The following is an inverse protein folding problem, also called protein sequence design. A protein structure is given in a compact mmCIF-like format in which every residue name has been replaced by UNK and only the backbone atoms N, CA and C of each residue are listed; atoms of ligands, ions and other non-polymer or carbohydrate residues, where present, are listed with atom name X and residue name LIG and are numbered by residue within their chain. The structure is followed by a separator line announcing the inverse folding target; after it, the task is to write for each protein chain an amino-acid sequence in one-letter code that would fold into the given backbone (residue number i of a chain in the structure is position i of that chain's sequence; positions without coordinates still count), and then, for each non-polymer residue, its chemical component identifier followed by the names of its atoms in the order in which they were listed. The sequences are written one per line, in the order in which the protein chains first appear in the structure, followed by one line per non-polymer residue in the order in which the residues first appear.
data_IF_321707258420
#
_entry.id   IF_321707258420
#
_cell.length_a   1.000
_cell.length_b   1.000
_cell.length_c   1.000
_cell.angle_alpha   90.00
_cell.angle_beta   90.00
_cell.angle_gamma   90.00
#
_symmetry.space_group_name_H-M   'P 1'
#
loop_
_entity.id
_entity.type
_entity.pdbx_description
1 polymer ?
#
# COMPACT_ATOMS: atom_id res chain seq x y z
N UNK A 1 35.74 4.03 22.56
CA UNK A 1 34.44 4.01 23.39
C UNK A 1 33.67 5.01 22.72
N UNK A 2 33.53 5.71 21.72
CA UNK A 2 32.89 6.45 20.90
C UNK A 2 31.20 5.56 20.89
N UNK A 3 31.41 4.06 20.70
CA UNK A 3 30.54 3.81 19.91
C UNK A 3 29.95 2.64 21.07
N UNK A 4 30.45 2.83 22.46
CA UNK A 4 29.85 1.85 23.54
C UNK A 4 28.51 2.59 24.06
N UNK A 5 27.57 2.15 24.39
CA UNK A 5 27.02 1.72 25.06
C UNK A 5 26.62 1.68 26.37
N UNK A 6 25.84 1.67 27.10
CA UNK A 6 25.35 1.84 28.93
C UNK A 6 24.52 1.17 29.18
N UNK A 7 24.04 0.20 30.15
CA UNK A 7 22.58 -0.41 30.27
C UNK A 7 22.66 -0.54 31.33
N UNK A 8 21.56 -0.22 32.76
CA UNK A 8 21.51 -0.86 33.45
C UNK A 8 21.59 -2.40 34.25
N UNK A 9 20.78 -2.50 33.19
CA UNK A 9 20.58 -4.50 33.12
C UNK A 9 20.68 -5.19 32.63
N UNK A 10 21.42 -6.48 32.42
CA UNK A 10 21.12 -7.30 31.53
C UNK A 10 20.66 -9.06 31.78
N UNK A 11 20.30 -9.63 30.85
CA UNK A 11 19.33 -10.25 31.86
C UNK A 11 19.25 -11.65 30.51
N UNK A 12 19.35 -12.71 30.63
CA UNK A 12 18.70 -13.86 29.37
C UNK A 12 17.49 -14.33 29.93
N UNK A 13 16.44 -13.88 29.28
CA UNK A 13 15.10 -14.47 29.19
C UNK A 13 14.78 -15.17 28.50
N UNK A 14 14.08 -16.75 29.20
CA UNK A 14 13.34 -17.86 27.82
C UNK A 14 12.00 -17.28 27.57
N UNK A 15 11.97 -16.91 26.59
CA UNK A 15 10.00 -16.74 26.02
C UNK A 15 9.51 -17.83 25.01
N UNK A 16 8.98 -18.64 25.44
CA UNK A 16 8.56 -20.04 24.54
C UNK A 16 9.87 -20.91 24.73
N UNK A 17 10.02 -21.53 23.65
CA UNK A 17 11.43 -22.57 22.75
C UNK A 17 12.53 -21.45 22.89
N UNK A 18 13.16 -20.11 23.24
CA UNK A 18 13.95 -19.37 22.12
C UNK A 18 14.27 -19.28 23.55
N UNK A 19 15.61 -18.41 23.41
CA UNK A 19 16.57 -17.49 24.73
C UNK A 19 16.47 -16.24 24.11
N UNK A 20 16.30 -15.12 25.12
CA UNK A 20 16.65 -13.50 24.19
C UNK A 20 17.65 -12.60 25.36
N UNK A 21 18.63 -12.57 24.92
CA UNK A 21 19.52 -11.64 25.63
C UNK A 21 18.80 -10.04 25.52
N UNK A 22 18.54 -9.73 26.92
CA UNK A 22 17.57 -8.53 27.22
C UNK A 22 18.36 -7.77 27.79
N UNK A 23 18.65 -6.05 27.86
CA UNK A 23 19.17 -4.90 27.58
C UNK A 23 18.03 -4.01 28.26
N UNK A 24 18.03 -3.97 29.57
CA UNK A 24 16.94 -3.08 30.31
C UNK A 24 17.55 -2.02 31.23
N UNK A 25 16.86 -0.51 30.85
CA UNK A 25 17.31 0.77 31.70
C UNK A 25 18.57 1.27 31.02
N UNK A 26 18.71 1.32 29.86
CA UNK A 26 19.60 1.46 28.97
C UNK A 26 19.39 3.40 29.27
N UNK A 27 20.63 4.09 29.41
CA UNK A 27 20.77 5.80 29.42
C UNK A 27 19.99 6.34 28.18
N UNK A 28 19.87 6.01 27.17
CA UNK A 28 18.62 6.34 25.85
C UNK A 28 17.78 5.23 25.70
N UNK A 29 16.74 5.28 25.97
CA UNK A 29 15.33 5.01 24.84
C UNK A 29 15.05 5.34 23.82
N UNK A 30 16.13 5.69 22.71
CA UNK A 30 15.26 6.23 21.89
C UNK A 30 15.05 4.95 20.61
N UNK A 31 15.68 3.56 21.49
CA UNK A 31 15.38 2.21 20.39
C UNK A 31 14.38 1.65 21.17
N UNK A 32 13.30 0.33 20.70
CA UNK A 32 13.08 -0.52 21.30
C UNK A 32 12.86 -1.42 20.54
N UNK A 33 12.64 -2.64 20.97
CA UNK A 33 12.62 -3.88 20.40
C UNK A 33 11.25 -4.61 21.06
N UNK A 34 10.41 -4.80 19.80
CA UNK A 34 8.79 -5.10 19.52
C UNK A 34 8.94 -6.80 19.57
N UNK A 35 8.86 -7.52 20.36
CA UNK A 35 8.75 -8.88 20.37
C UNK A 35 7.18 -9.45 20.12
N UNK A 36 6.69 -10.17 18.98
CA UNK A 36 5.15 -10.47 18.12
C UNK A 36 5.35 -11.94 18.62
N UNK A 37 4.42 -12.84 19.63
CA UNK A 37 4.10 -13.87 19.43
C UNK A 37 2.84 -14.29 19.52
N UNK A 38 2.64 -15.61 18.88
CA UNK A 38 0.87 -15.86 18.23
C UNK A 38 1.17 -17.51 18.09
N UNK A 39 -0.05 -17.94 17.71
CA UNK A 39 -0.16 -19.27 17.41
C UNK A 39 0.32 -19.79 16.21
N UNK A 40 -0.02 -19.07 15.16
CA UNK A 40 0.27 -19.01 13.93
C UNK A 40 0.95 -18.18 12.92
N UNK A 41 2.37 -18.55 12.70
CA UNK A 41 3.38 -17.89 11.57
C UNK A 41 2.44 -16.90 11.30
N UNK A 42 1.30 -17.21 10.18
CA UNK A 42 0.61 -15.83 9.64
C UNK A 42 0.14 -15.18 10.64
N UNK A 43 -0.44 -15.14 11.02
CA UNK A 43 -1.27 -13.96 12.45
C UNK A 43 0.46 -13.42 12.52
N UNK A 44 1.59 -13.87 12.95
CA UNK A 44 2.51 -13.13 13.81
C UNK A 44 3.07 -12.28 12.63
N UNK A 45 3.32 -12.72 11.11
CA UNK A 45 3.73 -11.85 9.94
C UNK A 45 2.77 -10.91 10.15
N UNK A 46 1.41 -11.27 9.67
CA UNK A 46 0.77 -9.69 9.74
C UNK A 46 0.21 -8.68 10.57
N UNK A 47 0.36 -9.38 12.09
CA UNK A 47 0.40 -7.95 13.22
C UNK A 47 1.72 -7.38 12.75
N UNK A 48 2.81 -7.90 12.28
CA UNK A 48 4.33 -7.42 12.00
C UNK A 48 4.37 -6.80 11.08
N UNK A 49 3.63 -6.92 10.02
CA UNK A 49 3.11 -6.26 8.96
C UNK A 49 2.53 -4.13 9.24
N UNK A 50 1.34 -5.09 9.85
CA UNK A 50 0.50 -3.81 10.38
C UNK A 50 0.97 -3.00 11.07
N UNK A 51 2.06 -3.74 12.09
CA UNK A 51 2.70 -2.16 13.39
C UNK A 51 4.00 -1.95 11.91
N UNK A 52 4.64 -2.29 11.14
CA UNK A 52 5.05 -1.85 9.99
C UNK A 52 4.83 -0.38 9.86
N UNK A 53 3.41 -1.06 9.13
CA UNK A 53 2.64 0.29 8.15
C UNK A 53 2.11 1.24 9.62
N UNK A 54 1.86 1.08 10.43
CA UNK A 54 1.32 2.18 11.63
C UNK A 54 2.70 3.00 11.92
N UNK A 55 3.71 2.56 12.47
CA UNK A 55 4.99 2.97 12.45
C UNK A 55 5.22 4.34 11.43
N UNK A 56 4.86 3.44 10.16
CA UNK A 56 5.57 4.29 8.90
C UNK A 56 4.27 5.29 8.97
N UNK A 57 3.39 4.94 8.64
CA UNK A 57 2.35 6.29 8.94
C UNK A 57 2.78 7.83 10.23
N UNK A 58 2.53 7.33 11.19
CA UNK A 58 2.54 7.86 12.49
C UNK A 58 4.10 8.89 12.48
N UNK A 59 5.11 7.72 11.59
CA UNK A 59 6.28 9.11 11.67
C UNK A 59 6.45 9.78 10.86
N UNK A 60 5.49 9.55 9.68
CA UNK A 60 5.50 10.32 8.29
C UNK A 60 4.83 12.10 9.05
N UNK A 61 3.43 11.47 9.77
CA UNK A 61 2.44 12.61 10.04
C UNK A 61 3.20 13.64 10.87
N UNK A 62 3.71 13.50 11.83
CA UNK A 62 4.93 13.67 13.13
C UNK A 62 5.95 14.87 12.20
N UNK A 63 6.42 14.10 10.82
CA UNK A 63 7.30 15.03 9.89
C UNK A 63 6.77 15.93 9.53
N UNK A 64 5.65 15.70 9.00
CA UNK A 64 4.63 16.91 8.21
C UNK A 64 3.98 17.57 8.62
N UNK A 65 4.13 16.84 10.10
CA UNK A 65 2.80 17.98 10.50
C UNK A 65 1.41 18.52 9.85
N UNK A 66 0.84 17.79 8.90
CA UNK A 66 -0.45 17.61 8.03
C UNK A 66 -0.75 15.96 7.92
N UNK A 67 -2.44 16.22 8.45
CA UNK A 67 -3.28 14.93 8.19
C UNK A 67 -4.10 15.04 7.07
N UNK A 68 -4.55 14.99 6.34
CA UNK A 68 -6.12 14.61 5.87
C UNK A 68 -7.09 13.55 6.60
N UNK A 69 -8.62 13.72 6.14
CA UNK A 69 -9.24 12.40 6.37
C UNK A 69 -9.34 11.68 4.98
N UNK A 70 -9.40 10.56 5.88
CA UNK A 70 -9.36 9.60 4.74
C UNK A 70 -10.83 9.28 3.93
N UNK A 71 -10.77 7.54 3.42
CA UNK A 71 -12.28 7.16 3.56
C UNK A 71 -12.59 8.13 1.90
N UNK A 72 -11.87 8.50 1.16
CA UNK A 72 -12.16 9.23 0.08
C UNK A 72 -12.91 10.35 0.31
N UNK A 73 -12.94 11.29 1.52
CA UNK A 73 -13.36 12.55 2.40
C UNK A 73 -12.54 13.53 1.08
N UNK A 74 -11.04 13.41 1.40
CA UNK A 74 -10.25 14.34 0.76
C UNK A 74 -10.36 14.48 -1.08
N UNK A 75 -10.74 13.30 -1.67
CA UNK A 75 -10.62 13.15 -2.79
C UNK A 75 -12.31 13.86 -3.56
N UNK A 76 -13.34 13.94 -2.97
CA UNK A 76 -14.41 14.63 -2.75
C UNK A 76 -14.07 16.26 -2.61
N UNK A 77 -13.55 16.26 -1.67
CA UNK A 77 -13.38 17.93 -1.74
C UNK A 77 -12.55 18.51 -2.79
N UNK A 78 -11.58 17.43 -3.33
CA UNK A 78 -10.80 18.33 -4.20
C UNK A 78 -11.64 18.01 -5.63
N UNK A 79 -12.23 17.37 -5.94
CA UNK A 79 -13.28 17.35 -6.75
C UNK A 79 -14.40 18.30 -6.57
N UNK A 80 -15.13 18.46 -5.75
CA UNK A 80 -15.55 20.29 -5.39
C UNK A 80 -15.17 21.10 -5.90
N UNK A 81 -13.93 21.29 -5.32
CA UNK A 81 -12.72 22.39 -5.71
C UNK A 81 -12.27 22.85 -7.04
N UNK A 82 -12.19 21.64 -7.89
CA UNK A 82 -12.08 21.79 -9.08
C UNK A 82 -13.13 21.85 -10.00
N UNK A 83 -14.03 21.55 -9.66
CA UNK A 83 -15.50 22.13 -10.41
C UNK A 83 -15.93 23.15 -10.08
N UNK A 84 -16.04 23.63 -9.02
CA UNK A 84 -15.76 25.16 -9.04
C UNK A 84 -15.03 26.26 -9.61
N UNK A 85 -13.80 25.47 -9.65
CA UNK A 85 -12.35 26.25 -10.63
C UNK A 85 -12.49 26.22 -12.18
N UNK A 86 -13.04 25.03 -12.33
CA UNK A 86 -13.82 24.98 -14.12
C UNK A 86 -14.34 26.49 -14.39
N UNK A 87 -15.37 26.67 -13.58
CA UNK A 87 -16.29 27.45 -14.45
C UNK A 87 -15.25 28.93 -14.81
N UNK A 88 -14.20 29.12 -13.73
CA UNK A 88 -13.38 30.63 -14.02
C UNK A 88 -12.73 29.92 -15.39
N UNK A 89 -12.47 29.09 -15.77
CA UNK A 89 -11.81 28.97 -16.99
C UNK A 89 -12.25 28.94 -18.61
N UNK A 90 -11.73 28.86 -19.28
CA UNK A 90 -12.12 28.95 -20.99
C UNK A 90 -11.39 28.14 -21.66
N UNK A 91 -12.62 27.45 -22.39
CA UNK A 91 -11.98 26.57 -23.37
C UNK A 91 -11.77 25.36 -23.26
N UNK A 92 -11.06 24.52 -23.76
CA UNK A 92 -10.97 22.70 -23.85
C UNK A 92 -10.91 22.30 -22.38
N UNK A 93 -9.69 22.88 -22.04
CA UNK A 93 -9.32 22.65 -20.41
C UNK A 93 -10.13 22.71 -19.35
N UNK A 94 -11.12 23.33 -19.53
CA UNK A 94 -12.57 23.25 -18.73
C UNK A 94 -12.69 21.43 -18.88
N UNK A 95 -12.78 20.86 -20.40
CA UNK A 95 -13.32 19.81 -19.90
C UNK A 95 -12.16 18.58 -19.99
N UNK A 96 -10.66 18.67 -19.21
CA UNK A 96 -9.92 18.20 -19.14
C UNK A 96 -10.42 18.09 -17.51
N UNK A 97 -10.00 18.77 -16.90
CA UNK A 97 -10.29 19.35 -15.48
C UNK A 97 -11.25 18.99 -14.83
N UNK A 98 -13.05 18.80 -15.65
CA UNK A 98 -13.76 18.12 -15.05
C UNK A 98 -13.73 16.61 -15.25
N UNK A 99 -12.89 16.05 -16.07
CA UNK A 99 -12.49 14.86 -16.39
C UNK A 99 -11.64 14.53 -15.23
N UNK A 100 -10.65 14.94 -14.50
CA UNK A 100 -10.10 14.81 -13.65
C UNK A 100 -10.70 14.86 -12.09
N UNK A 101 -11.41 16.18 -12.27
CA UNK A 101 -12.83 16.21 -10.88
C UNK A 101 -13.64 14.79 -11.07
N UNK A 102 -14.06 14.19 -11.88
CA UNK A 102 -14.83 13.00 -11.99
C UNK A 102 -14.25 11.76 -11.88
N UNK A 103 -12.69 11.68 -11.97
CA UNK A 103 -11.82 10.68 -11.62
C UNK A 103 -11.49 10.30 -10.15
N UNK A 104 -11.07 11.62 -9.64
CA UNK A 104 -11.16 11.66 -7.64
C UNK A 104 -12.16 10.86 -7.32
N UNK A 105 -13.72 10.88 -8.06
CA UNK A 105 -14.68 10.48 -7.00
C UNK A 105 -14.84 8.66 -7.50
N UNK A 106 -13.97 8.01 -8.21
CA UNK A 106 -14.28 6.64 -8.52
C UNK A 106 -13.80 6.29 -7.09
N UNK A 107 -12.60 6.86 -6.40
CA UNK A 107 -12.09 6.29 -4.72
C UNK A 107 -13.39 6.20 -4.09
N UNK A 108 -13.79 7.15 -3.68
CA UNK A 108 -15.21 6.61 -2.52
C UNK A 108 -15.64 6.17 -3.21
N UNK A 109 -16.45 5.92 -4.16
CA UNK A 109 -16.83 4.80 -4.83
C UNK A 109 -16.57 3.48 -5.33
N UNK A 110 -15.25 2.68 -5.34
CA UNK A 110 -14.72 1.86 -5.45
C UNK A 110 -14.68 1.79 -3.85
N UNK A 111 -14.54 2.32 -3.08
CA UNK A 111 -14.20 2.10 -1.25
C UNK A 111 -16.31 1.32 -0.81
N UNK A 112 -17.19 2.60 -1.70
CA UNK A 112 -18.22 2.16 -1.58
C UNK A 112 -18.96 0.25 -2.05
N UNK A 113 -18.34 0.48 -3.36
CA UNK A 113 -18.45 -1.01 -3.95
C UNK A 113 -17.90 -2.14 -3.51
N UNK A 114 -16.67 -1.80 -2.47
CA UNK A 114 -15.99 -3.15 -2.46
C UNK A 114 -16.66 -3.02 -0.57
N UNK A 115 -17.06 -2.47 0.20
CA UNK A 115 -17.92 -2.92 1.23
C UNK A 115 -19.86 -3.24 1.31
N UNK A 116 -19.90 -3.32 -0.04
CA UNK A 116 -21.52 -3.90 -0.49
C UNK A 116 -22.83 -2.91 -0.48
N UNK A 117 -22.01 -1.72 -0.31
CA UNK A 117 -23.03 -0.25 -0.03
C UNK A 117 -23.35 -0.26 -1.24
N UNK A 118 -24.85 0.69 -1.89
CA UNK A 118 -24.99 1.50 -2.83
C UNK A 118 -24.10 2.62 -2.98
N UNK A 119 -22.82 2.31 -3.94
CA UNK A 119 -22.40 3.22 -4.22
C UNK A 119 -22.56 4.29 -5.06
N UNK A 120 -23.99 4.90 -5.74
CA UNK A 120 -24.86 5.78 -6.47
C UNK A 120 -25.37 6.82 -5.34
N UNK A 121 -25.88 5.70 -4.49
CA UNK A 121 -26.27 6.72 -3.59
C UNK A 121 -25.39 7.56 -2.75
N UNK A 122 -24.33 6.51 -1.89
CA UNK A 122 -23.12 7.05 -0.91
C UNK A 122 -22.30 8.53 -2.02
N UNK A 123 -22.36 8.27 -3.12
CA UNK A 123 -21.60 9.38 -4.42
C UNK A 123 -22.39 10.56 -3.82
N UNK A 124 -23.64 10.38 -4.11
CA UNK A 124 -25.48 11.27 -4.35
C UNK A 124 -25.12 11.86 -3.06
N UNK A 125 -25.02 11.38 -1.86
CA UNK A 125 -25.16 11.63 -0.27
C UNK A 125 -23.68 12.12 -0.05
N UNK A 126 -22.78 12.05 -0.75
CA UNK A 126 -21.20 12.81 0.12
C UNK A 126 -20.83 14.35 -0.61
N UNK A 127 -21.31 14.37 -2.68
CA UNK A 127 -21.72 15.77 -2.94
C UNK A 127 -22.22 16.44 -2.67
N UNK A 128 -23.96 15.80 -1.36
CA UNK A 128 -24.34 17.29 -1.16
C UNK A 128 -24.11 17.71 0.09
N UNK A 129 -23.26 16.78 1.11
CA UNK A 129 -22.70 16.98 2.09
C UNK A 129 -21.69 18.05 2.46
N UNK A 130 -20.67 17.68 0.74
CA UNK A 130 -19.36 18.36 0.70
C UNK A 130 -20.05 19.79 -0.19
N UNK A 131 -21.11 20.16 -0.55
CA UNK A 131 -21.51 21.43 -1.02
C UNK A 131 -22.35 22.64 0.15
N UNK A 132 -23.19 21.84 0.92
CA UNK A 132 -23.86 22.11 1.64
C UNK A 132 -23.44 22.78 3.36
N UNK A 133 -21.99 22.19 3.88
CA UNK A 133 -21.78 22.22 4.93
C UNK A 133 -20.10 22.34 5.25
N UNK A 134 -19.92 23.72 5.91
CA UNK A 134 -18.02 23.92 5.85
C UNK A 134 -17.85 22.81 6.23
N UNK A 135 -18.22 21.42 7.49
CA UNK A 135 -17.83 20.69 8.28
C UNK A 135 -17.80 19.54 7.31
N UNK A 136 -18.80 19.59 5.68
CA UNK A 136 -18.91 18.68 4.78
C UNK A 136 -17.43 17.87 4.39
N UNK A 137 -16.42 18.66 4.92
CA UNK A 137 -15.03 18.57 4.10
C UNK A 137 -14.67 17.57 4.61
N UNK A 138 -14.83 16.96 5.63
CA UNK A 138 -14.57 15.45 6.61
C UNK A 138 -15.09 14.52 6.33
N UNK A 139 -16.10 14.73 5.62
CA UNK A 139 -17.00 13.36 5.20
C UNK A 139 -16.98 12.72 4.38
N UNK A 140 -16.65 11.18 4.44
CA UNK A 140 -16.01 10.47 3.97
C UNK A 140 -16.63 9.06 3.87
N UNK A 141 -16.12 7.67 3.06
CA UNK A 141 -17.02 6.84 3.29
C UNK A 141 -16.54 5.82 4.70
N UNK A 142 -16.96 5.88 5.61
CA UNK A 142 -17.21 4.84 6.77
C UNK A 142 -17.46 3.31 6.25
N UNK A 143 -16.59 2.67 6.25
CA UNK A 143 -16.26 1.24 5.84
C UNK A 143 -16.85 0.17 6.54
N UNK A 144 -16.69 0.83 7.52
CA UNK A 144 -16.91 -0.24 8.84
C UNK A 144 -18.49 -0.13 9.20
N UNK A 145 -19.13 0.73 9.17
CA UNK A 145 -20.77 1.01 10.04
C UNK A 145 -21.04 0.90 8.60
N UNK A 146 -20.86 1.09 7.06
CA UNK A 146 -22.00 1.34 6.24
C UNK A 146 -22.53 2.23 5.87
N UNK A 147 -22.19 3.78 6.09
CA UNK A 147 -22.00 4.75 5.92
C UNK A 147 -21.22 5.95 5.83
N UNK A 148 -21.77 7.02 5.46
CA UNK A 148 -21.23 8.41 5.47
C UNK A 148 -21.47 9.11 6.49
N UNK A 149 -19.77 9.56 6.71
CA UNK A 149 -19.62 9.83 8.58
C UNK A 149 -18.22 11.03 8.27
N UNK A 150 -18.41 11.64 9.45
CA UNK A 150 -17.07 12.28 9.48
C UNK A 150 -16.00 11.35 10.31
N UNK A 151 -14.97 11.63 9.25
CA UNK A 151 -13.64 10.43 9.13
C UNK A 151 -12.75 11.11 10.27
N UNK A 152 -12.34 12.44 10.36
CA UNK A 152 -11.34 13.32 11.26
C UNK A 152 -12.04 13.09 12.67
N UNK A 153 -13.29 12.67 12.56
CA UNK A 153 -13.71 12.58 14.29
C UNK A 153 -13.57 10.80 14.62
N UNK A 154 -13.93 9.79 13.95
CA UNK A 154 -13.86 8.37 13.51
C UNK A 154 -12.21 7.90 13.41
N UNK A 155 -11.20 9.17 13.85
CA UNK A 155 -9.96 8.89 13.65
C UNK A 155 -9.39 8.32 12.67
N UNK A 156 -9.39 7.88 10.70
CA UNK A 156 -8.99 7.59 9.71
C UNK A 156 -8.71 8.89 9.23
N UNK A 157 -7.50 9.03 9.55
CA UNK A 157 -6.24 10.32 9.32
C UNK A 157 -5.27 9.62 8.21
N UNK A 158 -5.09 10.41 7.37
CA UNK A 158 -3.83 9.89 6.30
C UNK A 158 -2.92 11.17 6.26
N UNK A 159 -2.00 10.83 6.48
CA UNK A 159 -0.99 11.61 6.62
C UNK A 159 -1.19 12.82 4.98
N UNK A 160 -1.01 13.74 4.99
CA UNK A 160 -1.09 14.86 3.55
C UNK A 160 -0.05 14.33 2.55
N UNK A 161 1.25 14.24 2.52
CA UNK A 161 2.45 14.12 1.65
C UNK A 161 2.14 12.64 0.97
N UNK A 162 1.50 11.96 1.36
CA UNK A 162 0.65 10.72 1.03
C UNK A 162 -0.29 10.49 0.10
N UNK A 163 -1.01 11.81 0.28
CA UNK A 163 -2.05 12.10 -0.86
C UNK A 163 -1.43 12.67 -1.65
N UNK A 164 -0.85 13.62 -1.78
CA UNK A 164 0.07 14.35 -3.07
C UNK A 164 0.93 13.33 -3.76
N UNK A 165 1.39 12.70 -3.03
CA UNK A 165 2.58 11.75 -3.84
C UNK A 165 1.73 10.76 -4.44
N UNK A 166 0.63 10.04 -4.44
CA UNK A 166 -0.59 9.43 -4.97
C UNK A 166 -0.66 10.34 -6.77
N UNK A 167 -1.67 11.40 -6.16
CA UNK A 167 -2.45 11.78 -6.82
C UNK A 167 -1.12 12.51 -8.20
N UNK A 168 -0.43 12.97 -7.45
CA UNK A 168 1.10 13.38 -8.41
C UNK A 168 1.53 12.21 -9.35
N UNK A 169 1.89 10.98 -9.01
CA UNK A 169 2.42 9.55 -9.38
C UNK A 169 1.01 9.26 -10.33
N UNK A 170 0.07 9.19 -9.92
CA UNK A 170 -0.99 8.78 -10.77
C UNK A 170 -1.08 9.23 -12.29
N UNK A 171 -1.51 10.60 -11.72
CA UNK A 171 -0.94 11.86 -13.26
C UNK A 171 0.06 11.44 -14.23
N UNK A 172 0.89 11.00 -13.59
CA UNK A 172 2.24 10.82 -14.52
C UNK A 172 2.03 9.34 -15.15
N UNK A 173 1.70 8.68 -14.12
CA UNK A 173 1.40 7.39 -15.40
C UNK A 173 -0.18 7.50 -16.42
N UNK A 174 -0.83 8.02 -15.81
CA UNK A 174 -2.00 8.80 -16.88
C UNK A 174 -1.26 9.38 -18.18
N UNK A 175 -0.45 10.31 -17.97
CA UNK A 175 -0.25 10.87 -18.87
C UNK A 175 1.13 10.11 -19.78
N UNK A 176 1.83 9.05 -19.25
CA UNK A 176 2.53 8.19 -19.97
C UNK A 176 1.63 7.54 -20.64
N UNK A 177 0.34 6.85 -20.08
CA UNK A 177 -0.37 5.79 -20.99
C UNK A 177 -1.17 6.43 -22.22
N UNK A 178 -1.52 8.00 -21.85
CA UNK A 178 -2.00 8.78 -22.72
C UNK A 178 -0.89 8.99 -24.02
N UNK A 179 0.36 8.96 -23.51
CA UNK A 179 0.90 9.27 -25.13
C UNK A 179 1.40 8.17 -25.76
N UNK A 180 1.13 7.00 -25.52
CA UNK A 180 1.22 5.90 -26.18
C UNK A 180 0.43 6.01 -27.49
N UNK A 181 1.08 5.98 -28.87
CA UNK A 181 0.15 6.15 -29.90
C UNK A 181 -0.07 4.79 -30.50
N UNK A 182 0.69 3.76 -30.67
CA UNK A 182 0.97 2.07 -31.03
C UNK A 182 1.45 1.45 -29.97
N UNK A 183 0.75 0.22 -30.11
CA UNK A 183 1.25 -1.07 -29.35
C UNK A 183 1.58 -1.92 -30.58
N UNK A 184 2.74 -2.59 -30.04
CA UNK A 184 3.19 -3.30 -31.17
C UNK A 184 3.20 -4.88 -30.50
N UNK A 185 2.21 -5.58 -30.98
CA UNK A 185 2.87 -7.05 -29.99
C UNK A 185 3.21 -8.34 -30.76
N UNK A 186 4.32 -8.72 -29.85
CA UNK A 186 5.27 -9.83 -31.02
C UNK A 186 4.69 -10.80 -30.18
N UNK A 187 3.99 -11.68 -31.45
CA UNK A 187 3.53 -13.05 -31.44
C UNK A 187 4.78 -13.67 -30.38
N UNK A 188 4.37 -14.90 -29.60
CA UNK A 188 5.87 -15.65 -28.98
C UNK A 188 5.90 -16.83 -30.19
N UNK A 189 6.99 -16.94 -30.87
CA UNK A 189 7.89 -17.79 -31.37
C UNK A 189 7.07 -19.09 -31.22
N UNK A 190 6.90 -20.12 -32.47
CA UNK A 190 6.21 -21.21 -32.41
C UNK A 190 7.07 -22.53 -31.28
N UNK A 191 8.32 -22.33 -31.23
CA UNK A 191 8.97 -22.67 -30.30
C UNK A 191 8.55 -22.33 -28.49
N UNK A 192 8.39 -21.39 -28.29
CA UNK A 192 7.90 -20.56 -27.33
C UNK A 192 6.45 -20.94 -27.03
N UNK A 193 5.82 -20.70 -27.87
CA UNK A 193 4.65 -21.85 -27.82
C UNK A 193 4.52 -23.42 -27.73
N UNK A 194 5.30 -23.88 -27.76
CA UNK A 194 5.23 -25.26 -27.64
C UNK A 194 6.06 -25.52 -26.55
N UNK A 195 6.92 -24.78 -26.07
CA UNK A 195 6.96 -25.39 -24.78
C UNK A 195 6.71 -24.85 -23.14
N UNK A 196 5.60 -23.32 -23.69
CA UNK A 196 4.75 -23.13 -22.97
C UNK A 196 3.58 -24.05 -22.96
N UNK A 197 2.84 -25.15 -24.05
CA UNK A 197 1.97 -26.24 -23.95
C UNK A 197 2.92 -27.30 -23.00
N UNK A 198 3.61 -27.60 -23.68
CA UNK A 198 4.27 -28.63 -22.89
C UNK A 198 4.62 -28.61 -21.82
N UNK A 199 4.48 -27.40 -20.69
CA UNK A 199 4.45 -27.28 -19.45
C UNK A 199 3.14 -27.63 -18.52
N UNK A 200 2.23 -27.21 -19.62
CA UNK A 200 0.48 -27.42 -18.88
C UNK A 200 0.33 -29.12 -19.20
N UNK A 201 0.67 -29.98 -19.99
CA UNK A 201 0.65 -30.95 -20.01
C UNK A 201 1.04 -31.94 -19.33
N UNK A 202 2.05 -31.84 -18.86
CA UNK A 202 2.98 -32.90 -17.72
C UNK A 202 3.38 -34.13 -18.27
N UNK A 203 3.26 -34.00 -19.72
CA UNK A 203 3.62 -35.31 -20.25
C UNK A 203 5.11 -34.97 -21.18
N UNK A 204 6.07 -34.33 -20.58
CA UNK A 204 7.19 -34.44 -21.22
C UNK A 204 8.03 -35.51 -20.94
N UNK A 205 7.60 -37.07 -22.08
CA UNK A 205 8.29 -37.88 -22.23
C UNK A 205 10.11 -37.00 -22.50
N UNK A 206 10.79 -37.76 -21.43
CA UNK A 206 12.33 -37.78 -21.43
C UNK A 206 12.83 -38.18 -23.23
N UNK A 207 13.23 -37.55 -23.87
CA UNK A 207 14.33 -38.33 -24.83
C UNK A 207 15.32 -39.51 -24.17
N UNK A 208 15.60 -40.38 -24.04
CA UNK A 208 16.75 -41.59 -23.73
C UNK A 208 18.03 -41.41 -23.82
N UNK A 209 18.75 -40.24 -23.53
CA UNK A 209 20.15 -40.29 -23.44
C UNK A 209 20.58 -41.36 -22.95
N UNK A 210 21.29 -41.95 -22.60
CA UNK A 210 22.35 -43.07 -22.26
C UNK A 210 23.61 -42.01 -21.54
N UNK A 211 23.90 -41.62 -20.75
CA UNK A 211 24.88 -41.38 -20.10
C UNK A 211 25.30 -41.76 -18.95
N UNK A 212 26.24 -42.56 -19.03
CA UNK A 212 27.40 -43.50 -17.19
C UNK A 212 27.69 -41.97 -17.05
N UNK A 213 27.52 -42.04 -15.47
CA UNK A 213 28.15 -40.76 -14.89
C UNK A 213 28.18 -41.08 -13.46
N UNK A 214 28.80 -41.55 -12.75
CA UNK A 214 28.94 -42.22 -11.21
C UNK A 214 28.72 -40.10 -10.75
N UNK A 215 28.67 -40.31 -9.58
CA UNK A 215 29.10 -39.15 -8.82
C UNK A 215 28.13 -38.42 -7.75
N UNK A 216 28.21 -38.87 -6.36
CA UNK A 216 28.09 -38.05 -5.53
C UNK A 216 26.96 -36.80 -4.37
N UNK A 217 26.55 -37.36 -3.98
CA UNK A 217 25.52 -36.86 -3.27
C UNK A 217 26.07 -35.97 -2.12
N UNK A 218 25.72 -34.84 -2.09
CA UNK A 218 25.97 -34.15 -0.79
C UNK A 218 25.26 -32.38 -1.09
N UNK A 219 24.03 -31.67 0.27
CA UNK A 219 24.60 -30.49 0.69
C UNK A 219 23.33 -29.69 0.45
N UNK A 220 22.36 -29.64 1.60
CA UNK A 220 21.45 -28.60 1.86
C UNK A 220 21.97 -27.55 1.65
N UNK A 221 21.54 -26.57 0.96
CA UNK A 221 22.36 -25.43 1.71
C UNK A 221 21.17 -24.39 1.12
N UNK A 222 21.15 -23.87 2.57
CA UNK A 222 20.26 -22.54 3.22
C UNK A 222 20.87 -21.71 2.52
N UNK A 223 19.71 -20.76 2.09
CA UNK A 223 19.36 -19.94 1.44
C UNK A 223 19.29 -18.33 2.31
N UNK A 224 20.44 -17.54 2.41
CA UNK A 224 20.55 -16.50 3.26
C UNK A 224 20.14 -15.29 2.51
N UNK A 225 18.94 -14.57 2.71
CA UNK A 225 18.79 -13.41 2.15
C UNK A 225 19.68 -12.45 2.59
N UNK A 226 20.56 -11.61 1.51
CA UNK A 226 21.63 -10.56 2.39
C UNK A 226 20.81 -9.35 1.82
N UNK A 227 20.29 -8.64 3.06
CA UNK A 227 19.60 -7.11 2.40
C UNK A 227 20.72 -6.35 2.05
N UNK A 228 20.12 -5.87 1.12
CA UNK A 228 21.24 -4.71 0.25
C UNK A 228 20.52 -3.59 0.67
N UNK A 229 21.54 -3.08 1.15
CA UNK A 229 22.20 -1.31 2.08
C UNK A 229 22.88 -0.70 1.06
N UNK A 230 21.59 0.24 0.60
CA UNK A 230 22.39 1.43 -0.66
C UNK A 230 22.41 2.91 0.38
N UNK A 231 23.11 3.39 -0.18
CA UNK A 231 23.48 4.40 0.29
C UNK A 231 22.56 6.07 0.40
#
# INVERSE_FOLDING_TARGET
DAVMGKCGKFEEVQLGNERYNMFTECVSTKTVTLVIRGGAAQYIEEAARSLNDAIMIVTRAIKTHAVVAGGGAIEMELSRHLREHVRTIKGKQQLIINGYAKALEIIPKQLADNSGMDATDVINKLRQVHTVSADGMWQGVDVLNGRVANLMEEFVWEPEIVRVNVLTAATEAACTILSVDQTIRNPASEQQQAAAAGRLDGTAQRPGGRGRGRGMNMGRGMKVMQGRGGK
#
